data_IF_752412690228
#
_entry.id   IF_752412690228
#
_cell.length_a   1.000
_cell.length_b   1.000
_cell.length_c   1.000
_cell.angle_alpha   90.00
_cell.angle_beta   90.00
_cell.angle_gamma   90.00
#
_symmetry.space_group_name_H-M   'P 1'
#
loop_
_entity.id
_entity.type
_entity.pdbx_description
1 polymer ?
#
# COMPACT_ATOMS: atom_id res chain seq x y z
N UNK A 1 33.98 -8.27 -29.66
CA UNK A 1 33.99 -7.98 -30.87
C UNK A 1 32.60 -9.43 -31.09
N UNK A 2 31.44 -8.73 -31.30
CA UNK A 2 30.50 -10.30 -31.55
C UNK A 2 30.30 -10.16 -33.21
N UNK A 3 30.59 -11.17 -34.03
CA UNK A 3 30.62 -11.37 -35.40
C UNK A 3 29.01 -11.44 -35.83
N UNK A 4 27.95 -11.28 -36.47
CA UNK A 4 26.72 -12.14 -36.62
C UNK A 4 27.23 -11.90 -38.63
N UNK A 5 27.33 -13.14 -38.81
CA UNK A 5 26.94 -13.33 -40.02
C UNK A 5 25.53 -13.62 -40.19
N UNK A 6 24.89 -13.67 -41.31
CA UNK A 6 23.50 -13.67 -41.81
C UNK A 6 23.74 -13.96 -43.77
N UNK A 7 23.27 -15.10 -44.43
CA UNK A 7 23.41 -15.20 -45.77
C UNK A 7 22.18 -14.73 -46.45
N UNK A 8 21.90 -13.45 -47.17
CA UNK A 8 21.09 -12.81 -47.63
C UNK A 8 20.53 -13.37 -48.73
N UNK A 9 18.70 -13.67 -48.57
CA UNK A 9 17.99 -14.34 -49.56
C UNK A 9 16.55 -12.94 -49.20
N UNK A 10 16.65 -12.75 -50.77
CA UNK A 10 15.42 -11.06 -50.85
C UNK A 10 14.12 -11.37 -50.09
N UNK A 11 13.77 -9.90 -49.77
CA UNK A 11 12.27 -9.39 -49.92
C UNK A 11 11.80 -8.94 -48.05
N UNK A 12 12.63 -9.79 -47.18
CA UNK A 12 12.38 -9.45 -45.59
C UNK A 12 12.97 -8.62 -44.75
N UNK A 13 13.99 -7.89 -44.96
CA UNK A 13 14.80 -7.33 -44.65
C UNK A 13 14.56 -5.78 -44.18
N UNK A 14 13.48 -5.02 -44.82
CA UNK A 14 12.71 -3.72 -43.83
C UNK A 14 11.86 -4.08 -42.93
N UNK A 15 11.38 -4.75 -43.12
CA UNK A 15 10.40 -5.56 -42.01
C UNK A 15 10.87 -6.07 -40.25
N UNK A 16 12.81 -6.60 -40.65
CA UNK A 16 13.61 -7.11 -39.47
C UNK A 16 13.67 -6.29 -39.22
N UNK A 17 14.96 -4.98 -39.52
CA UNK A 17 14.77 -3.73 -38.91
C UNK A 17 14.02 -3.06 -38.38
N UNK A 18 12.89 -2.80 -39.19
CA UNK A 18 12.02 -2.37 -38.21
C UNK A 18 11.53 -3.33 -36.89
N UNK A 19 11.29 -4.25 -36.80
CA UNK A 19 11.37 -5.41 -35.54
C UNK A 19 12.49 -5.05 -34.67
N UNK A 20 13.79 -4.62 -35.25
CA UNK A 20 14.55 -4.46 -34.44
C UNK A 20 14.72 -3.50 -33.62
N UNK A 21 14.92 -2.37 -34.76
CA UNK A 21 14.24 -1.21 -33.58
C UNK A 21 13.39 -0.90 -32.99
N UNK A 22 12.17 -1.79 -33.34
CA UNK A 22 11.39 -1.70 -32.43
C UNK A 22 11.16 -2.23 -31.34
N UNK A 23 12.16 -3.36 -31.31
CA UNK A 23 12.63 -3.64 -29.48
C UNK A 23 13.41 -3.24 -29.21
N UNK A 24 14.43 -2.55 -29.59
CA UNK A 24 15.75 -1.94 -28.79
C UNK A 24 14.80 -0.22 -28.85
N UNK A 25 13.67 -0.02 -29.00
CA UNK A 25 13.02 1.13 -28.14
C UNK A 25 12.32 0.75 -27.36
N UNK A 26 11.42 -0.21 -27.14
CA UNK A 26 10.81 -0.72 -25.72
C UNK A 26 11.76 -1.35 -25.12
N UNK A 27 13.07 -1.68 -25.67
CA UNK A 27 13.91 -1.99 -24.22
C UNK A 27 15.18 -0.54 -23.57
N UNK A 28 14.79 0.34 -24.24
CA UNK A 28 15.12 1.81 -23.77
C UNK A 28 13.90 2.55 -22.80
N UNK A 29 12.81 2.26 -22.69
CA UNK A 29 11.68 2.49 -21.75
C UNK A 29 12.41 1.73 -20.46
N UNK A 30 13.05 2.01 -19.88
CA UNK A 30 13.55 1.69 -18.76
C UNK A 30 12.63 2.89 -17.67
N UNK A 31 12.00 2.50 -16.94
CA UNK A 31 11.21 3.37 -16.43
C UNK A 31 12.52 3.30 -15.28
N UNK A 32 13.49 4.46 -15.18
CA UNK A 32 14.00 5.04 -14.03
C UNK A 32 13.35 4.85 -12.95
N UNK A 33 13.21 3.74 -12.08
CA UNK A 33 13.06 4.07 -10.58
C UNK A 33 14.12 5.01 -9.90
N UNK A 34 13.34 5.78 -9.35
CA UNK A 34 13.15 7.19 -8.31
C UNK A 34 14.57 6.49 -7.63
N UNK A 35 15.98 7.16 -7.36
CA UNK A 35 16.75 6.88 -6.81
C UNK A 35 16.55 6.95 -5.30
N UNK A 36 15.17 7.12 -4.85
CA UNK A 36 14.71 7.49 -3.72
C UNK A 36 13.23 6.55 -3.26
N UNK A 37 13.50 5.80 -2.27
CA UNK A 37 12.33 5.43 -1.96
C UNK A 37 10.96 6.23 -1.83
N UNK A 38 10.02 6.43 -2.15
CA UNK A 38 9.02 7.28 -1.52
C UNK A 38 8.33 7.07 -0.14
N UNK A 39 7.73 8.56 -0.29
CA UNK A 39 7.46 9.06 1.53
C UNK A 39 5.87 8.47 1.30
N UNK A 40 5.88 7.34 2.25
CA UNK A 40 4.35 6.36 3.02
C UNK A 40 4.11 7.60 3.97
N UNK A 41 2.50 8.41 3.75
CA UNK A 41 1.94 8.42 4.84
C UNK A 41 0.55 7.84 4.95
N UNK A 42 0.07 7.07 6.35
CA UNK A 42 -1.04 6.19 6.49
C UNK A 42 -1.70 7.40 7.01
N UNK A 43 -2.94 7.73 6.94
CA UNK A 43 -3.94 8.54 7.75
C UNK A 43 -5.07 7.38 7.87
N UNK A 44 -5.21 6.97 9.28
CA UNK A 44 -6.14 6.35 9.96
C UNK A 44 -7.33 6.93 10.77
N UNK A 45 -8.46 7.25 10.28
CA UNK A 45 -9.66 7.51 10.53
C UNK A 45 -10.40 6.43 12.02
N UNK A 46 -10.51 6.97 12.96
CA UNK A 46 -11.50 6.63 13.64
C UNK A 46 -12.95 6.56 13.93
N UNK A 47 -13.65 5.76 14.12
CA UNK A 47 -15.11 5.42 13.64
C UNK A 47 -15.38 6.31 13.00
N UNK A 48 -14.79 6.36 11.66
CA UNK A 48 -15.59 6.82 10.30
C UNK A 48 -16.02 5.94 9.57
N UNK A 49 -17.66 6.34 9.37
CA UNK A 49 -18.79 5.83 8.13
C UNK A 49 -18.17 5.80 6.92
N UNK A 50 -18.75 4.94 6.24
CA UNK A 50 -18.92 4.97 4.49
C UNK A 50 -19.67 6.22 4.51
N UNK A 51 -20.43 6.54 4.95
CA UNK A 51 -21.39 7.62 4.04
C UNK A 51 -21.00 9.10 4.87
N UNK A 52 -20.04 8.90 5.43
CA UNK A 52 -19.39 10.69 6.20
C UNK A 52 -18.89 11.44 5.34
N UNK A 53 -17.93 11.00 3.94
CA UNK A 53 -16.99 11.95 3.44
C UNK A 53 -18.20 12.29 2.24
N UNK A 54 -17.98 13.93 1.87
CA UNK A 54 -18.50 14.16 1.04
C UNK A 54 -18.09 13.46 -0.47
N UNK A 55 -17.26 12.62 -0.71
CA UNK A 55 -16.92 12.08 -1.70
C UNK A 55 -17.42 11.08 -2.10
N UNK A 56 -18.36 10.26 -0.88
CA UNK A 56 -19.02 9.02 -1.02
C UNK A 56 -20.54 9.33 -0.81
N UNK A 57 -20.82 10.95 -0.98
CA UNK A 57 -22.29 11.32 -1.07
C UNK A 57 -23.45 12.00 -0.53
N UNK A 58 -22.79 11.95 0.89
CA UNK A 58 -22.97 12.81 1.94
C UNK A 58 -22.97 14.35 1.72
N UNK A 59 -24.08 14.98 1.98
CA UNK A 59 -24.63 16.65 1.58
C UNK A 59 -24.03 17.83 2.99
N UNK A 60 -24.06 17.37 4.07
CA UNK A 60 -24.11 17.78 5.34
C UNK A 60 -22.61 18.59 6.04
N UNK A 61 -22.00 17.49 5.98
CA UNK A 61 -19.86 17.66 5.89
C UNK A 61 -19.33 18.24 4.69
N UNK A 62 -18.54 19.28 4.87
CA UNK A 62 -17.51 19.47 3.81
C UNK A 62 -16.39 18.62 4.38
N UNK A 63 -15.27 17.83 3.37
CA UNK A 63 -14.65 17.53 3.56
C UNK A 63 -13.54 17.77 2.22
N UNK A 64 -13.24 18.81 2.22
CA UNK A 64 -12.49 19.31 0.66
C UNK A 64 -11.03 18.94 0.60
N UNK A 65 -10.30 18.47 1.73
CA UNK A 65 -8.83 17.36 1.76
C UNK A 65 -8.86 16.45 1.45
N UNK A 66 -9.99 15.62 1.56
CA UNK A 66 -10.28 14.23 1.31
C UNK A 66 -10.79 14.55 0.42
N UNK A 67 -11.78 15.23 -0.51
CA UNK A 67 -12.66 15.42 -1.85
C UNK A 67 -11.18 15.39 -2.85
N UNK A 68 -10.09 16.19 -2.33
CA UNK A 68 -9.19 16.45 -3.24
C UNK A 68 -7.82 15.43 -2.98
N UNK A 69 -8.16 14.47 -2.38
CA UNK A 69 -7.22 13.57 -2.41
C UNK A 69 -8.03 12.09 -2.79
N UNK A 70 -9.06 12.36 -2.89
CA UNK A 70 -9.85 11.49 -3.65
C UNK A 70 -10.29 11.67 -5.18
N UNK A 71 -10.30 12.55 -5.58
CA UNK A 71 -10.37 13.39 -6.92
C UNK A 71 -8.62 13.01 -7.68
N UNK A 72 -7.73 13.72 -7.31
CA UNK A 72 -6.23 13.48 -7.55
C UNK A 72 -5.41 11.80 -7.82
N UNK A 73 -6.42 11.19 -6.11
CA UNK A 73 -5.84 9.64 -6.50
C UNK A 73 -6.37 8.64 -6.78
N UNK A 74 -6.47 7.54 -5.79
CA UNK A 74 -7.90 6.34 -5.97
C UNK A 74 -8.64 6.42 -4.79
N UNK A 75 -9.74 6.04 -5.05
CA UNK A 75 -11.16 5.91 -4.56
C UNK A 75 -11.46 4.10 -4.70
N UNK A 76 -11.47 3.85 -3.94
CA UNK A 76 -12.14 2.04 -3.45
C UNK A 76 -13.59 2.66 -2.76
N UNK A 77 -14.39 2.00 -3.66
CA UNK A 77 -15.83 1.56 -3.14
C UNK A 77 -15.93 0.10 -2.15
N UNK A 78 -14.83 -0.41 -2.04
CA UNK A 78 -15.08 -1.56 -1.77
C UNK A 78 -13.94 -1.48 -0.63
N UNK A 79 -13.57 -1.05 0.44
CA UNK A 79 -12.37 -1.17 1.45
C UNK A 79 -13.08 -1.74 2.67
N UNK A 80 -12.48 -2.89 2.94
CA UNK A 80 -13.24 -3.74 4.34
C UNK A 80 -11.97 -3.48 5.44
N UNK A 81 -12.48 -3.14 6.73
CA UNK A 81 -11.55 -3.17 7.76
C UNK A 81 -11.32 -4.70 8.29
N UNK A 82 -10.14 -5.44 8.73
CA UNK A 82 -9.90 -6.42 9.17
C UNK A 82 -10.59 -6.89 10.73
N UNK A 83 -11.48 -6.01 10.82
CA UNK A 83 -12.52 -6.34 12.06
C UNK A 83 -13.35 -4.73 12.18
N UNK A 84 -14.72 -4.99 12.88
CA UNK A 84 -15.55 -3.91 12.93
C UNK A 84 -14.97 -3.26 14.74
N UNK A 85 -13.76 -3.86 15.59
CA UNK A 85 -13.39 -2.83 16.69
C UNK A 85 -11.94 -2.39 16.69
N UNK A 86 -11.95 -1.54 17.22
CA UNK A 86 -10.96 -0.44 16.94
C UNK A 86 -9.71 -0.90 16.90
N UNK A 87 -9.35 -2.00 18.18
CA UNK A 87 -7.54 -2.98 18.90
C UNK A 87 -7.60 -3.65 18.01
N UNK A 88 -8.42 -4.60 17.27
CA UNK A 88 -8.46 -5.88 16.42
C UNK A 88 -8.34 -5.52 15.10
N UNK A 89 -9.11 -4.13 14.38
CA UNK A 89 -8.92 -3.90 13.48
C UNK A 89 -7.51 -3.35 13.12
N UNK A 90 -6.82 -2.50 14.17
CA UNK A 90 -5.33 -2.06 14.05
C UNK A 90 -4.47 -3.09 14.17
N UNK A 91 -4.40 -4.17 14.63
CA UNK A 91 -3.72 -5.23 14.78
C UNK A 91 -3.77 -5.81 13.32
N UNK A 92 -5.06 -6.20 12.79
CA UNK A 92 -4.80 -6.74 11.48
C UNK A 92 -4.32 -6.33 10.33
N UNK A 93 -4.23 -4.59 10.53
CA UNK A 93 -3.57 -3.57 10.04
C UNK A 93 -2.56 -3.72 10.04
N UNK A 94 -1.58 -3.62 11.13
CA UNK A 94 -0.34 -3.18 11.39
C UNK A 94 0.07 -4.76 11.06
N UNK A 95 -0.32 -5.92 11.12
CA UNK A 95 0.67 -7.14 11.36
C UNK A 95 0.12 -7.96 9.61
N UNK A 96 -0.75 -7.27 9.24
CA UNK A 96 -1.54 -7.85 7.70
C UNK A 96 -1.75 -8.94 7.82
N UNK A 97 -2.36 -9.32 9.57
CA UNK A 97 -3.30 -10.74 9.51
C UNK A 97 -4.47 -10.92 9.15
N UNK A 98 -4.83 -12.37 9.14
CA UNK A 98 -6.34 -12.06 9.43
C UNK A 98 -6.80 -12.06 11.00
N UNK A 99 -8.18 -11.79 11.12
CA UNK A 99 -8.33 -11.80 12.81
C UNK A 99 -8.12 -13.43 13.78
N UNK A 100 -8.32 -14.46 12.39
CA UNK A 100 -8.34 -15.55 13.39
C UNK A 100 -7.37 -15.64 13.46
N UNK A 101 -5.63 -15.45 13.38
CA UNK A 101 -4.34 -15.49 14.05
C UNK A 101 -3.97 -13.66 14.75
N UNK A 102 -4.73 -13.30 14.83
CA UNK A 102 -4.17 -12.03 15.62
C UNK A 102 -4.82 -12.32 17.39
N UNK A 103 -4.37 -12.37 18.39
CA UNK A 103 -4.86 -12.99 19.50
C UNK A 103 -5.78 -11.19 20.33
N UNK A 104 -5.35 -10.18 20.19
CA UNK A 104 -5.87 -8.92 20.06
C UNK A 104 -8.02 -9.06 19.80
N UNK A 105 -8.77 -9.50 20.40
CA UNK A 105 -10.28 -9.54 20.50
C UNK A 105 -11.39 -8.46 20.36
N UNK A 106 -10.99 -7.56 21.48
CA UNK A 106 -11.74 -6.47 21.47
C UNK A 106 -10.59 -5.48 22.09
N UNK A 107 -12.14 -4.54 22.93
CA UNK A 107 -11.50 -3.31 23.52
C UNK A 107 -12.11 -3.54 24.54
N UNK A 108 -11.36 -3.34 25.74
CA UNK A 108 -11.27 -4.18 26.93
C UNK A 108 -10.14 -4.58 28.05
N UNK A 109 -10.51 -4.96 29.07
CA UNK A 109 -9.31 -4.89 30.13
C UNK A 109 -8.01 -5.90 29.53
N UNK A 110 -6.87 -5.02 30.58
CA UNK A 110 -5.88 -6.14 30.21
C UNK A 110 -5.51 -7.39 30.63
N UNK A 111 -6.30 -7.71 31.91
CA UNK A 111 -6.32 -9.36 32.80
C UNK A 111 -7.44 -9.78 31.55
N UNK A 112 -7.98 -9.70 30.39
CA UNK A 112 -9.03 -10.09 29.91
C UNK A 112 -8.74 -10.45 28.30
N UNK A 113 -8.47 -9.29 27.72
CA UNK A 113 -8.32 -9.51 26.24
C UNK A 113 -6.54 -9.01 26.13
N UNK A 114 -5.99 -10.01 25.22
CA UNK A 114 -4.38 -9.97 25.12
C UNK A 114 -4.06 -8.94 23.71
N UNK A 115 -2.70 -8.47 24.23
CA UNK A 115 -2.06 -8.15 23.71
C UNK A 115 -1.74 -8.34 22.35
N UNK A 116 -1.26 -7.31 21.39
CA UNK A 116 -0.39 -7.87 20.25
C UNK A 116 1.04 -8.58 20.74
N UNK A 117 1.02 -9.87 20.26
CA UNK A 117 2.54 -11.12 20.39
C UNK A 117 3.57 -10.13 19.88
N UNK A 118 4.80 -9.46 20.54
CA UNK A 118 5.97 -8.65 20.43
C UNK A 118 6.75 -9.73 19.05
N UNK A 119 6.23 -11.06 19.03
CA UNK A 119 6.98 -11.65 17.91
C UNK A 119 6.45 -11.46 16.37
N UNK A 120 5.35 -11.06 16.25
CA UNK A 120 4.71 -10.57 15.29
C UNK A 120 5.07 -9.05 14.50
N UNK A 121 5.69 -9.24 13.00
CA UNK A 121 6.41 -8.72 12.07
C UNK A 121 4.95 -7.66 12.01
N UNK A 122 5.05 -6.16 12.40
CA UNK A 122 4.47 -4.96 11.88
C UNK A 122 5.19 -4.31 10.74
N UNK A 123 3.64 -3.53 10.21
CA UNK A 123 4.09 -2.73 9.19
C UNK A 123 5.23 -1.63 9.05
N UNK A 124 5.61 -1.04 10.44
CA UNK A 124 6.29 -0.29 10.93
C UNK A 124 7.97 -0.63 11.13
N UNK A 125 8.05 -2.24 11.57
CA UNK A 125 9.19 -3.00 11.29
C UNK A 125 9.58 -2.98 10.10
N UNK A 126 8.11 -3.41 9.53
CA UNK A 126 9.26 -3.79 7.78
C UNK A 126 9.73 -2.58 7.07
N UNK A 127 8.74 -1.10 7.45
CA UNK A 127 9.20 -0.03 6.76
C UNK A 127 10.84 -0.18 7.67
N UNK A 128 11.25 0.06 8.79
CA UNK A 128 12.29 -0.24 9.33
C UNK A 128 12.98 -0.70 9.00
N UNK A 129 13.33 -1.79 8.40
CA UNK A 129 14.05 -2.44 8.49
C UNK A 129 14.68 -2.59 6.82
N UNK A 130 13.93 -2.11 5.70
CA UNK A 130 13.75 -1.41 4.54
C UNK A 130 14.36 -0.33 4.41
N UNK A 131 15.07 0.96 5.42
CA UNK A 131 16.03 1.43 5.89
C UNK A 131 15.06 3.15 6.06
N UNK A 132 13.61 2.86 5.65
CA UNK A 132 12.56 4.12 6.73
C UNK A 132 12.80 4.61 8.18
N UNK A 133 12.97 5.89 7.86
CA UNK A 133 12.10 6.17 9.20
C UNK A 133 10.97 6.42 9.38
N UNK A 134 10.80 6.04 10.85
CA UNK A 134 8.81 4.98 10.67
C UNK A 134 8.47 6.26 12.38
N UNK A 135 7.16 6.99 12.31
CA UNK A 135 6.70 7.47 13.24
C UNK A 135 5.47 7.32 13.55
N UNK A 136 4.77 7.15 14.53
CA UNK A 136 2.79 7.80 14.83
C UNK A 136 2.99 8.67 15.30
N UNK A 137 1.70 8.91 15.27
CA UNK A 137 0.77 10.24 16.12
C UNK A 137 -0.45 10.02 16.11
N UNK A 138 -1.06 10.45 17.20
CA UNK A 138 -2.19 9.95 17.37
C UNK A 138 -2.89 8.45 18.29
N UNK A 139 -3.85 8.01 17.87
CA UNK A 139 -4.19 6.85 18.95
C UNK A 139 -3.58 5.81 18.37
N UNK A 140 -3.12 5.29 19.11
CA UNK A 140 -2.27 4.10 18.87
C UNK A 140 -3.01 2.83 19.08
N UNK A 141 -3.97 2.39 19.99
CA UNK A 141 -5.30 1.51 20.19
C UNK A 141 -4.72 -0.18 19.84
N UNK A 142 -3.17 0.20 19.81
CA UNK A 142 -2.31 -1.59 20.22
C UNK A 142 -2.05 -1.72 21.86
N UNK A 143 -2.65 -2.28 22.45
CA UNK A 143 -1.52 -2.21 23.87
C UNK A 143 -1.04 -3.44 23.43
N UNK A 144 0.55 -3.17 23.33
CA UNK A 144 1.63 -4.09 23.19
C UNK A 144 2.31 -3.23 24.30
N UNK A 145 2.89 -4.06 25.41
CA UNK A 145 3.99 -3.76 26.04
C UNK A 145 5.15 -3.68 25.09
N UNK A 146 6.28 -2.78 25.68
CA UNK A 146 6.95 -2.26 24.85
C UNK A 146 8.63 -3.53 24.92
#
# INVERSE_FOLDING_TARGET
MLFLASRVIGGTELSVWSFVVLLSVITSMHVRAEEFPPNVVFILADDLGYGDLSCFGQKKLQTPNIDRLAREGMKFTDHYSGNTVCSPSRACLMTGQHPGRVHCRGNGDESVIAALDPSMTTLPRLFKNAGYATGAFGKWGLRCHG
#
